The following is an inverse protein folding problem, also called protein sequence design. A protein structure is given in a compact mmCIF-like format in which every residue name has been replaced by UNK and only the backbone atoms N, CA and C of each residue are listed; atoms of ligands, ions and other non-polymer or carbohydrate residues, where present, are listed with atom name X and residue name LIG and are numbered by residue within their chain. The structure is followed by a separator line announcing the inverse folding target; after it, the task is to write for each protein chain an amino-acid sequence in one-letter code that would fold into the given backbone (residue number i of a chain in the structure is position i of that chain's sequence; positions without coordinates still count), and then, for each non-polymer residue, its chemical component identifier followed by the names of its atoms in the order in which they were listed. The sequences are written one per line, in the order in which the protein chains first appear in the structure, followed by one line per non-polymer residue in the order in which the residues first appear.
data_IF_022488685793
#
_entry.id   IF_022488685793
#
_cell.length_a   1.000
_cell.length_b   1.000
_cell.length_c   1.000
_cell.angle_alpha   90.00
_cell.angle_beta   90.00
_cell.angle_gamma   90.00
#
_symmetry.space_group_name_H-M   'P 1'
#
loop_
_entity.id
_entity.type
_entity.pdbx_description
1 polymer ?
#
# COMPACT_ATOMS: atom_id res chain seq x y z
N UNK A 1 -8.90 -11.89 6.00
CA UNK A 1 -7.76 -10.93 7.00
C UNK A 1 -7.21 -10.05 6.06
N UNK A 2 -7.27 -8.93 6.04
CA UNK A 2 -6.39 -7.77 4.97
C UNK A 2 -5.02 -7.74 5.44
N UNK A 3 -4.25 -8.03 4.90
CA UNK A 3 -2.58 -7.58 4.72
C UNK A 3 -2.32 -6.61 4.97
N UNK A 4 -1.01 -6.11 5.93
CA UNK A 4 -0.53 -4.72 6.35
C UNK A 4 0.65 -4.79 5.76
N UNK A 5 1.16 -3.59 4.94
CA UNK A 5 2.40 -2.79 4.07
C UNK A 5 3.10 -2.27 4.84
N UNK A 6 4.49 -2.62 5.03
CA UNK A 6 5.31 -1.41 4.74
C UNK A 6 5.85 -0.41 3.83
N UNK A 7 5.31 0.96 3.99
CA UNK A 7 6.10 1.74 3.39
C UNK A 7 7.85 1.78 2.73
N UNK A 8 8.19 1.52 1.78
CA UNK A 8 9.87 0.89 1.59
C UNK A 8 10.50 2.23 1.29
N UNK A 9 9.68 2.83 0.09
CA UNK A 9 9.87 3.86 -0.38
C UNK A 9 8.72 5.02 0.20
N UNK A 10 9.02 6.31 0.48
CA UNK A 10 8.05 7.41 0.28
C UNK A 10 7.24 8.23 -1.04
N UNK A 11 5.90 8.19 -0.91
CA UNK A 11 5.71 9.09 -2.15
C UNK A 11 4.21 10.15 -1.33
N UNK A 12 4.84 11.24 -2.01
CA UNK A 12 3.84 12.18 -2.10
C UNK A 12 2.50 11.69 -2.17
N UNK A 13 2.04 11.08 -2.93
CA UNK A 13 0.71 10.84 -3.62
C UNK A 13 0.31 10.07 -2.55
N UNK A 14 0.70 9.09 -1.84
CA UNK A 14 0.02 8.16 -0.72
C UNK A 14 0.11 9.04 0.56
N UNK A 15 1.11 10.17 0.78
CA UNK A 15 1.58 10.64 1.84
C UNK A 15 2.59 9.78 3.01
N UNK A 16 2.32 8.63 3.12
CA UNK A 16 3.29 7.83 4.25
C UNK A 16 4.70 7.92 4.39
N UNK A 17 5.35 8.32 4.82
CA UNK A 17 7.04 8.43 5.38
C UNK A 17 7.74 6.94 4.92
N UNK A 18 8.89 6.48 4.88
CA UNK A 18 9.65 5.10 4.62
C UNK A 18 9.88 4.32 6.35
N UNK A 19 8.73 3.28 6.49
CA UNK A 19 8.76 3.12 7.48
C UNK A 19 7.22 2.93 8.22
N UNK A 20 6.44 3.67 7.39
CA UNK A 20 5.23 3.34 7.90
C UNK A 20 4.11 2.05 7.34
N UNK A 21 3.81 1.54 8.38
CA UNK A 21 2.53 0.63 8.00
C UNK A 21 1.22 1.00 7.48
N UNK A 22 0.63 0.66 6.62
CA UNK A 22 -0.40 0.62 5.56
C UNK A 22 -1.22 -0.23 6.18
N UNK A 23 -2.37 0.15 5.97
CA UNK A 23 -3.56 -1.25 6.56
C UNK A 23 -4.43 -0.82 5.42
N UNK A 24 -4.42 -1.39 4.05
CA UNK A 24 -6.04 -1.33 2.86
C UNK A 24 -7.00 -1.62 3.75
N UNK A 25 -8.08 -0.85 3.67
CA UNK A 25 -9.91 -1.46 4.15
C UNK A 25 -10.65 -2.57 3.23
N UNK A 26 -9.61 -2.24 2.14
CA UNK A 26 -9.76 -3.38 0.82
C UNK A 26 -9.00 -3.62 0.04
N UNK A 27 -9.00 -4.80 0.15
CA UNK A 27 -7.73 -5.95 -0.89
C UNK A 27 -7.97 -7.10 -1.43
N UNK A 28 -7.95 -7.19 -2.71
CA UNK A 28 -7.97 -8.72 -3.27
C UNK A 28 -6.88 -9.09 -4.07
N UNK A 29 -6.98 -9.80 -5.16
CA UNK A 29 -5.78 -10.39 -5.65
C UNK A 29 -5.17 -9.59 -6.74
N UNK A 30 -5.86 -8.24 -7.54
CA UNK A 30 -5.50 -7.17 -8.13
C UNK A 30 -4.45 -6.08 -7.56
N UNK A 31 -5.73 -5.45 -6.83
CA UNK A 31 -5.58 -4.15 -5.93
C UNK A 31 -5.61 -3.97 -4.55
N UNK A 32 -5.23 -3.34 -4.06
CA UNK A 32 -5.53 -2.54 -2.62
C UNK A 32 -5.54 -1.33 -2.69
N UNK A 33 -7.11 -0.77 -1.78
CA UNK A 33 -7.15 0.26 -1.24
C UNK A 33 -7.25 1.10 -0.26
N UNK A 34 -6.10 2.38 0.00
CA UNK A 34 -5.92 2.97 0.95
C UNK A 34 -6.69 4.32 1.15
N UNK A 35 -7.28 4.54 2.24
CA UNK A 35 -7.47 5.96 2.30
C UNK A 35 -5.99 7.32 2.38
N UNK A 36 -5.99 8.09 1.41
CA UNK A 36 -5.43 8.80 1.37
C UNK A 36 -5.78 10.46 1.56
N UNK A 37 -5.61 10.81 1.92
CA UNK A 37 -6.14 12.55 2.50
C UNK A 37 -7.62 12.78 1.80
N UNK A 38 -7.89 13.62 0.81
CA UNK A 38 -9.14 13.61 0.00
C UNK A 38 -9.46 12.75 -1.27
N UNK A 39 -8.96 11.12 -1.16
CA UNK A 39 -9.02 10.29 -2.15
C UNK A 39 -8.75 9.25 -2.19
N UNK A 40 -9.40 8.11 -2.54
CA UNK A 40 -9.09 6.71 -2.42
C UNK A 40 -8.10 6.42 -2.85
N UNK A 41 -7.00 5.85 -2.59
CA UNK A 41 -5.70 5.21 -3.68
C UNK A 41 -5.76 3.51 -4.32
N UNK A 42 -5.87 3.49 -5.25
CA UNK A 42 -6.22 2.14 -5.84
C UNK A 42 -4.61 2.06 -6.35
N UNK A 43 -4.22 0.98 -5.49
CA UNK A 43 -2.67 0.36 -6.29
C UNK A 43 -2.76 -0.99 -6.22
N UNK A 44 -2.29 -1.04 -7.77
CA UNK A 44 -2.07 -2.26 -8.43
C UNK A 44 -0.99 -3.40 -8.05
N UNK A 45 -1.66 -4.41 -7.58
CA UNK A 45 -0.36 -5.24 -7.13
C UNK A 45 0.71 -6.02 -7.76
N UNK A 46 0.21 -5.54 -9.04
CA UNK A 46 1.63 -6.06 -10.06
C UNK A 46 2.34 -4.91 -10.91
N UNK A 47 1.90 -3.63 -10.35
CA UNK A 47 1.98 -2.15 -11.02
C UNK A 47 3.92 -2.24 -10.14
N UNK A 48 4.66 -1.55 -11.09
CA UNK A 48 5.86 -0.98 -10.54
C UNK A 48 5.72 -0.35 -9.15
N UNK A 49 4.57 0.68 -9.14
CA UNK A 49 4.22 1.54 -7.93
C UNK A 49 4.30 0.71 -6.91
N UNK A 50 3.73 -1.06 -6.78
CA UNK A 50 3.33 -1.93 -5.54
C UNK A 50 4.77 -2.58 -4.94
N UNK A 51 5.90 -2.75 -6.25
CA UNK A 51 6.84 -3.59 -6.35
C UNK A 51 7.84 -2.43 -5.45
N UNK A 52 8.15 -0.87 -5.76
CA UNK A 52 9.25 -0.11 -5.66
C UNK A 52 8.77 0.47 -4.12
N UNK A 53 7.39 0.42 -3.81
CA UNK A 53 6.54 1.34 -2.81
C UNK A 53 6.59 0.66 -0.96
N UNK A 54 6.26 -0.69 -1.43
CA UNK A 54 5.17 -1.41 -0.42
C UNK A 54 6.11 -3.00 -0.73
N UNK A 55 6.16 -3.60 1.12
CA UNK A 55 6.51 -4.80 1.42
C UNK A 55 5.02 -5.09 2.04
N UNK A 56 4.24 -6.47 2.23
CA UNK A 56 3.93 -7.21 2.34
C UNK A 56 4.35 -7.17 3.86
N UNK A 57 3.31 -6.79 5.30
CA UNK A 57 4.23 -7.50 6.36
C UNK A 57 3.41 -8.57 6.76
N UNK A 58 4.25 -9.66 6.95
CA UNK A 58 3.15 -11.01 7.55
C UNK A 58 3.19 -11.93 6.29
N UNK A 59 4.40 -12.39 6.03
CA UNK A 59 4.63 -13.98 4.93
C UNK A 59 3.82 -14.69 5.73
N UNK A 60 2.33 -15.16 5.18
CA UNK A 60 2.35 -16.55 4.43
C UNK A 60 0.54 -16.73 4.04
#
# INVERSE_FOLDING_TARGET
MVNKYRVVLPDLALLPVAGQIITPYYEDKEEIIVAGGNMDHHIRKDGEYFAKHLEPIGGK
#
